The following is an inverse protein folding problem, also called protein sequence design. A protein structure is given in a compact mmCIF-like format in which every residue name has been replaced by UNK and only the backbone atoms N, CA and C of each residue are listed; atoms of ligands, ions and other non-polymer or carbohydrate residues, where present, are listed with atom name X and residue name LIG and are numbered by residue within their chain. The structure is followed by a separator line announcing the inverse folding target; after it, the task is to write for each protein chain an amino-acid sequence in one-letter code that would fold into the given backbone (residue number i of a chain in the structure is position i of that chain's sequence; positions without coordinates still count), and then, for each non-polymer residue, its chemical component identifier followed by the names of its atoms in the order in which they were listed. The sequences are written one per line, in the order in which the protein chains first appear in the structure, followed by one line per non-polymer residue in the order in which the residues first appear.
data_IF_914956453181
#
_entry.id   IF_914956453181
#
_cell.length_a   1.000
_cell.length_b   1.000
_cell.length_c   1.000
_cell.angle_alpha   90.00
_cell.angle_beta   90.00
_cell.angle_gamma   90.00
#
_symmetry.space_group_name_H-M   'P 1'
#
loop_
_entity.id
_entity.type
_entity.pdbx_description
1 polymer ?
#
# COMPACT_ATOMS: atom_id res chain seq x y z
N UNK A 1 -4.05 -7.79 -29.77
CA UNK A 1 -5.23 -7.94 -28.68
C UNK A 1 -5.03 -8.31 -27.55
N UNK A 2 -5.46 -7.76 -26.49
CA UNK A 2 -5.80 -8.24 -25.41
C UNK A 2 -5.94 -9.16 -24.88
N UNK A 3 -4.77 -10.13 -23.79
CA UNK A 3 -5.11 -11.71 -23.80
C UNK A 3 -6.67 -11.77 -23.14
N UNK A 4 -7.42 -10.55 -22.22
CA UNK A 4 -8.30 -10.75 -21.24
C UNK A 4 -9.75 -10.08 -22.52
N UNK A 5 -9.65 -9.71 -23.56
CA UNK A 5 -10.12 -9.69 -24.68
C UNK A 5 -10.96 -8.05 -24.49
N UNK A 6 -10.00 -7.71 -24.14
CA UNK A 6 -10.99 -5.75 -23.30
C UNK A 6 -10.66 -5.14 -24.77
N UNK A 7 -11.47 -4.48 -24.68
CA UNK A 7 -11.40 -3.16 -25.78
C UNK A 7 -9.95 -2.10 -25.14
N UNK A 8 -9.58 -2.06 -26.28
CA UNK A 8 -8.51 -1.14 -25.55
C UNK A 8 -8.42 0.49 -24.86
N UNK A 9 -9.45 0.98 -24.77
CA UNK A 9 -10.15 1.99 -23.87
C UNK A 9 -10.96 1.16 -22.81
N UNK A 10 -10.90 0.11 -22.24
CA UNK A 10 -12.00 -0.42 -21.32
C UNK A 10 -10.76 -0.91 -20.21
N UNK A 11 -11.43 -0.45 -19.20
CA UNK A 11 -10.37 -0.72 -17.87
C UNK A 11 -11.14 -1.88 -17.29
N UNK A 12 -10.23 -2.93 -16.78
CA UNK A 12 -9.98 -4.12 -15.99
C UNK A 12 -11.13 -3.94 -14.99
N UNK A 13 -12.01 -4.73 -14.57
CA UNK A 13 -13.32 -4.79 -13.41
C UNK A 13 -12.09 -4.48 -11.74
N UNK A 14 -12.75 -3.28 -11.17
CA UNK A 14 -11.73 -2.52 -10.10
C UNK A 14 -12.56 -3.42 -8.61
N UNK A 15 -12.34 -4.30 -7.89
CA UNK A 15 -12.71 -4.22 -6.48
C UNK A 15 -12.05 -3.72 -5.52
N UNK A 16 -12.50 -3.50 -3.98
CA UNK A 16 -11.97 -2.44 -3.36
C UNK A 16 -12.46 -3.03 -2.18
N UNK A 17 -12.06 -4.28 -1.59
CA UNK A 17 -12.46 -4.60 -0.18
C UNK A 17 -11.61 -4.31 0.88
N UNK A 18 -12.74 -3.73 2.16
CA UNK A 18 -12.10 -3.18 3.11
C UNK A 18 -12.32 -4.29 4.40
N UNK A 19 -11.29 -3.56 5.58
CA UNK A 19 -11.18 -4.49 6.95
C UNK A 19 -10.97 -5.92 6.34
N UNK A 20 -10.31 -6.83 6.04
CA UNK A 20 -10.15 -7.79 5.67
C UNK A 20 -8.61 -8.68 6.49
N UNK A 21 -8.80 -7.84 7.06
CA UNK A 21 -7.16 -8.05 7.88
C UNK A 21 -7.72 -7.68 9.32
N UNK A 22 -7.66 -8.57 10.46
CA UNK A 22 -8.14 -8.03 12.02
C UNK A 22 -7.23 -6.92 12.60
N UNK A 23 -6.01 -7.01 12.56
CA UNK A 23 -5.17 -6.60 13.65
C UNK A 23 -4.55 -5.62 13.07
N UNK A 24 -4.84 -5.12 11.53
CA UNK A 24 -4.39 -4.23 10.83
C UNK A 24 -5.33 -2.92 11.18
N UNK A 25 -4.91 -1.31 11.34
CA UNK A 25 -5.28 -0.11 11.58
C UNK A 25 -6.07 0.07 9.88
N UNK A 26 -6.12 -0.68 9.40
CA UNK A 26 -6.48 0.01 7.98
C UNK A 26 -5.74 -1.69 7.15
N UNK A 27 -6.94 -1.63 5.96
CA UNK A 27 -7.12 -3.14 5.05
C UNK A 27 -7.38 -3.42 3.71
N UNK A 28 -7.24 -3.62 2.56
CA UNK A 28 -7.80 -3.80 1.65
C UNK A 28 -7.01 -4.91 0.60
N UNK A 29 -8.43 -5.81 0.04
CA UNK A 29 -8.21 -6.64 -0.34
C UNK A 29 -8.35 -5.98 -1.96
N UNK A 30 -7.15 -5.24 -2.54
CA UNK A 30 -7.40 -4.48 -3.87
C UNK A 30 -7.23 -5.95 -5.20
N UNK A 31 -8.49 -5.27 -6.03
CA UNK A 31 -8.74 -6.69 -7.26
C UNK A 31 -8.59 -5.57 -8.91
N UNK A 32 -7.68 -5.33 -9.64
CA UNK A 32 -7.96 -5.62 -11.14
C UNK A 32 -8.00 -6.42 -11.67
N UNK A 33 -9.05 -7.02 -11.89
CA UNK A 33 -9.11 -8.29 -13.36
C UNK A 33 -8.68 -9.23 -11.88
N UNK A 34 -7.58 -10.01 -12.98
CA UNK A 34 -7.08 -11.44 -12.07
C UNK A 34 -5.75 -10.72 -11.33
N UNK A 35 -5.33 -9.42 -10.54
CA UNK A 35 -4.31 -9.09 -9.90
C UNK A 35 -4.74 -8.64 -8.55
N UNK A 36 -4.43 -9.41 -7.99
CA UNK A 36 -5.10 -9.23 -6.52
C UNK A 36 -3.76 -9.10 -6.02
N UNK A 37 -3.89 -8.08 -5.01
CA UNK A 37 -3.17 -7.30 -3.62
C UNK A 37 -3.65 -6.84 -2.24
N UNK A 38 -3.28 -7.66 -1.11
CA UNK A 38 -3.40 -7.57 0.17
C UNK A 38 -2.54 -6.30 0.25
N UNK A 39 -3.28 -4.91 1.18
CA UNK A 39 -2.59 -4.29 1.26
C UNK A 39 -3.44 -3.99 2.72
N UNK A 40 -2.11 -3.66 3.59
CA UNK A 40 -2.24 -3.70 5.41
C UNK A 40 -1.74 -1.93 5.60
N UNK A 41 -2.37 -1.75 6.43
CA UNK A 41 -1.58 -0.38 7.33
C UNK A 41 -1.53 -0.86 8.67
N UNK A 42 -0.42 -0.11 8.94
CA UNK A 42 -0.16 -0.38 10.60
C UNK A 42 0.67 0.61 10.86
N UNK A 43 -0.01 1.51 12.34
CA UNK A 43 0.80 2.28 12.89
C UNK A 43 1.92 2.08 13.94
N UNK A 44 2.91 2.28 13.91
CA UNK A 44 3.82 2.54 14.92
C UNK A 44 4.16 4.05 16.00
N UNK A 45 4.12 4.47 17.16
CA UNK A 45 3.73 5.28 17.58
C UNK A 45 5.15 5.78 17.98
N UNK A 46 6.14 5.86 17.01
CA UNK A 46 7.38 6.56 16.85
C UNK A 46 7.78 6.82 15.36
N UNK A 47 7.97 7.76 15.11
CA UNK A 47 9.03 8.53 13.53
C UNK A 47 10.15 7.56 13.50
N UNK A 48 10.37 7.50 12.36
CA UNK A 48 11.61 7.42 12.00
C UNK A 48 12.92 8.17 13.05
N UNK A 49 13.99 8.22 13.55
CA UNK A 49 14.97 8.33 14.38
C UNK A 49 15.47 9.79 13.47
N UNK A 50 15.90 9.98 12.33
CA UNK A 50 15.73 10.81 11.42
C UNK A 50 14.70 12.08 11.52
N UNK A 51 13.57 11.73 12.07
CA UNK A 51 12.50 12.45 11.71
C UNK A 51 11.86 13.28 13.35
N UNK A 52 12.89 12.47 14.69
CA UNK A 52 12.76 12.90 15.93
C UNK A 52 12.54 13.78 16.36
N UNK A 53 11.77 14.80 16.88
CA UNK A 53 11.41 15.97 17.03
C UNK A 53 11.20 17.47 15.69
N UNK A 54 10.97 17.02 14.84
CA UNK A 54 10.16 17.59 13.66
C UNK A 54 9.16 18.35 13.63
N UNK A 55 8.53 17.61 14.51
CA UNK A 55 6.47 17.18 14.64
C UNK A 55 5.90 16.58 13.72
N UNK A 56 6.75 16.13 12.67
CA UNK A 56 6.23 15.24 11.38
C UNK A 56 6.47 13.29 11.82
N UNK A 57 5.34 13.28 10.65
CA UNK A 57 5.00 11.59 10.52
C UNK A 57 5.32 11.49 9.44
N UNK A 58 5.74 9.96 9.03
CA UNK A 58 6.12 9.58 7.85
C UNK A 58 5.20 8.69 6.74
N UNK A 59 5.03 8.35 6.12
CA UNK A 59 4.20 6.82 5.44
C UNK A 59 5.19 6.77 5.04
N UNK A 60 5.68 5.43 5.04
CA UNK A 60 6.37 4.19 3.78
C UNK A 60 5.85 2.97 3.65
N UNK A 61 6.19 2.27 2.63
CA UNK A 61 5.73 1.17 2.39
C UNK A 61 6.97 -0.08 2.07
N UNK A 62 6.40 -1.51 2.10
CA UNK A 62 6.89 -2.47 1.88
C UNK A 62 6.23 -3.43 0.32
N UNK A 63 6.74 -4.21 0.01
CA UNK A 63 6.13 -4.62 -1.09
C UNK A 63 6.38 -6.21 -1.47
N UNK A 64 5.90 -6.98 -1.64
CA UNK A 64 6.48 -8.49 -1.77
C UNK A 64 5.64 -9.21 -2.70
N UNK A 65 6.05 -10.42 -3.40
CA UNK A 65 5.36 -11.45 -3.64
C UNK A 65 4.76 -12.37 -3.22
N UNK A 66 3.58 -13.35 -3.30
CA UNK A 66 3.96 -14.67 -2.93
C UNK A 66 4.49 -15.71 -3.70
N UNK A 67 4.64 -16.54 -3.06
CA UNK A 67 5.74 -17.62 -4.28
C UNK A 67 4.85 -17.89 -5.17
N UNK A 68 3.60 -18.36 -5.06
CA UNK A 68 2.91 -18.60 -6.48
C UNK A 68 1.61 -17.56 -6.57
N UNK A 69 2.25 -16.62 -6.61
CA UNK A 69 1.34 -15.02 -7.16
C UNK A 69 1.52 -15.19 -8.60
N UNK A 70 2.64 -16.01 -9.44
CA UNK A 70 2.86 -16.21 -10.80
C UNK A 70 2.59 -18.08 -11.09
N UNK A 71 2.75 -17.79 -12.46
CA UNK A 71 2.09 -19.58 -13.05
C UNK A 71 3.30 -20.29 -12.42
N UNK A 72 4.77 -20.01 -12.50
CA UNK A 72 5.05 -20.63 -12.05
C UNK A 72 6.17 -20.19 -10.41
N UNK A 73 6.46 -20.84 -9.40
CA UNK A 73 6.65 -20.71 -8.10
C UNK A 73 8.42 -19.90 -8.75
N UNK A 74 8.07 -18.73 -7.85
CA UNK A 74 8.89 -17.58 -7.59
C UNK A 74 9.83 -17.73 -6.34
N UNK A 75 11.03 -17.82 -6.11
CA UNK A 75 11.67 -17.79 -4.49
C UNK A 75 11.14 -16.86 -3.72
N UNK A 76 11.33 -17.10 -1.80
CA UNK A 76 10.65 -16.01 -1.63
C UNK A 76 12.31 -15.10 -1.55
N UNK A 77 11.90 -14.04 -1.00
CA UNK A 77 13.03 -12.84 -1.26
C UNK A 77 14.20 -13.33 0.40
N UNK A 78 13.17 -13.33 1.05
CA UNK A 78 13.74 -13.58 2.44
C UNK A 78 15.03 -14.74 2.50
N UNK A 79 14.70 -15.72 1.58
CA UNK A 79 15.43 -17.46 1.28
C UNK A 79 16.87 -16.83 0.85
N UNK A 80 16.68 -15.93 -0.15
CA UNK A 80 18.02 -15.08 -1.01
C UNK A 80 18.63 -14.04 0.24
N UNK A 81 18.58 -13.86 1.60
CA UNK A 81 18.98 -12.27 1.70
C UNK A 81 19.04 -11.71 1.66
N UNK A 82 18.22 -10.56 0.67
CA UNK A 82 18.14 -9.60 0.02
C UNK A 82 17.31 -9.61 -0.82
N UNK A 83 16.55 -8.33 -1.08
CA UNK A 83 15.54 -8.11 -1.87
C UNK A 83 15.92 -7.49 -3.10
N UNK A 84 15.15 -7.71 -4.37
CA UNK A 84 15.79 -7.51 -5.63
C UNK A 84 15.84 -6.15 -5.95
N UNK A 85 16.13 -5.30 -6.87
CA UNK A 85 16.48 -4.02 -7.00
C UNK A 85 14.93 -3.54 -7.84
N UNK A 86 13.59 -4.61 -8.06
CA UNK A 86 12.48 -4.13 -8.33
C UNK A 86 11.70 -4.20 -7.38
N UNK A 87 12.18 -5.34 -6.52
CA UNK A 87 11.29 -4.87 -5.34
C UNK A 87 11.26 -3.59 -4.70
N UNK A 88 12.73 -3.13 -4.21
CA UNK A 88 13.00 -2.33 -3.43
C UNK A 88 12.77 -1.18 -4.63
N UNK A 89 12.39 -1.05 -5.80
CA UNK A 89 12.10 0.00 -6.89
C UNK A 89 10.53 0.76 -6.65
N UNK A 90 9.69 -0.56 -6.48
CA UNK A 90 7.98 -0.74 -5.99
C UNK A 90 7.90 -0.13 -4.83
N UNK A 91 8.64 -0.66 -3.47
CA UNK A 91 8.59 -0.35 -2.47
C UNK A 91 8.87 1.63 -2.22
N UNK A 92 9.30 1.92 -2.82
CA UNK A 92 9.71 3.39 -3.18
C UNK A 92 8.76 3.95 -4.24
N UNK A 93 8.35 3.44 -4.74
CA UNK A 93 7.03 4.38 -5.50
C UNK A 93 5.67 4.68 -4.76
N UNK A 94 5.62 3.01 -4.02
CA UNK A 94 4.53 3.24 -3.41
C UNK A 94 4.23 4.47 -2.16
N UNK A 95 5.85 4.21 -1.58
CA UNK A 95 5.65 4.92 -0.51
C UNK A 95 5.31 6.64 -1.02
N UNK A 96 6.95 6.95 -2.30
CA UNK A 96 6.50 8.61 -2.96
C UNK A 96 5.01 8.60 -3.01
N UNK A 97 4.34 7.96 -3.64
CA UNK A 97 3.20 7.89 -4.28
C UNK A 97 2.00 8.51 -3.05
N UNK A 98 1.87 7.84 -1.94
CA UNK A 98 1.42 7.93 -0.78
C UNK A 98 1.71 9.36 -0.14
N UNK A 99 3.27 9.96 0.25
CA UNK A 99 3.44 10.69 0.58
C UNK A 99 3.11 12.33 -0.01
N UNK A 100 2.77 12.13 -1.42
CA UNK A 100 2.27 12.99 -2.28
C UNK A 100 1.04 13.61 -1.61
N UNK A 101 0.25 13.12 -1.29
CA UNK A 101 -1.19 13.20 -0.74
C UNK A 101 -1.61 13.36 0.50
N UNK A 102 -0.37 13.45 1.38
CA UNK A 102 -0.35 13.13 2.87
C UNK A 102 0.72 14.39 3.29
N UNK A 103 -0.22 14.99 4.39
CA UNK A 103 0.38 15.93 5.22
C UNK A 103 1.23 15.75 6.18
N UNK A 104 2.07 15.06 6.57
CA UNK A 104 3.23 14.13 7.45
C UNK A 104 3.22 15.40 8.51
N UNK A 105 2.56 16.67 8.63
CA UNK A 105 2.55 17.82 9.69
C UNK A 105 1.58 17.42 10.52
N UNK A 106 0.62 16.87 10.25
CA UNK A 106 -0.61 16.45 10.54
C UNK A 106 -0.77 14.94 11.11
N UNK A 107 0.52 13.99 11.33
CA UNK A 107 0.56 13.02 11.70
C UNK A 107 1.19 13.06 13.31
N UNK A 108 1.45 14.25 14.09
CA UNK A 108 2.12 13.63 14.91
C UNK A 108 3.21 12.96 15.09
N UNK A 109 4.74 12.84 14.57
CA UNK A 109 5.49 11.71 14.78
C UNK A 109 5.62 10.44 15.15
N UNK A 110 4.64 9.64 14.04
CA UNK A 110 4.26 8.77 14.27
C UNK A 110 4.58 8.11 12.12
N UNK A 111 4.81 6.83 12.52
CA UNK A 111 5.13 6.28 11.21
C UNK A 111 3.71 5.15 10.61
N UNK A 112 3.24 5.26 9.70
CA UNK A 112 2.25 4.32 9.16
C UNK A 112 3.15 3.54 8.02
N UNK A 113 3.36 2.60 8.19
CA UNK A 113 3.84 1.15 7.53
C UNK A 113 2.79 0.33 6.46
N UNK A 114 2.47 0.51 5.10
CA UNK A 114 2.02 -0.10 4.29
C UNK A 114 2.76 -1.08 3.94
N UNK A 115 2.15 -2.39 4.05
CA UNK A 115 2.68 -3.85 3.63
C UNK A 115 1.65 -4.19 2.42
N UNK A 116 2.36 -4.09 1.14
CA UNK A 116 1.62 -4.62 0.21
C UNK A 116 1.91 -5.89 -0.73
N UNK A 117 1.42 -7.21 -0.32
CA UNK A 117 1.14 -8.76 -0.78
C UNK A 117 0.56 -9.05 -1.56
N UNK A 118 1.34 -9.12 -2.88
CA UNK A 118 0.41 -9.57 -4.38
C UNK A 118 0.48 -11.11 -4.08
N UNK A 119 -1.03 -11.37 -4.07
CA UNK A 119 -1.74 -13.07 -3.88
C UNK A 119 -1.62 -13.22 -5.19
N UNK A 120 -1.86 -12.43 -6.17
CA UNK A 120 -1.97 -12.98 -7.83
C UNK A 120 -1.53 -11.63 -8.70
N UNK A 121 -0.85 -12.45 -10.20
CA UNK A 121 -0.27 -11.17 -10.71
C UNK A 121 -0.72 -11.69 -11.86
N UNK A 122 -1.24 -10.48 -12.48
CA UNK A 122 -1.69 -10.57 -13.99
C UNK A 122 -1.70 -9.14 -14.66
N UNK A 123 -0.31 -8.85 -14.48
CA UNK A 123 0.03 -7.06 -14.61
C UNK A 123 -0.66 -6.28 -13.64
N UNK A 124 0.05 -5.24 -13.64
CA UNK A 124 -0.36 -3.92 -12.76
C UNK A 124 -0.43 -3.75 -11.35
N UNK A 125 0.68 -5.04 -11.06
CA UNK A 125 0.95 -4.97 -9.39
C UNK A 125 1.15 -3.87 -8.93
N UNK A 126 2.07 -2.89 -9.31
CA UNK A 126 1.93 -1.69 -8.68
C UNK A 126 0.99 -0.83 -8.64
N UNK A 127 0.05 -0.64 -9.81
CA UNK A 127 -1.20 0.36 -9.57
C UNK A 127 -1.84 -0.08 -8.97
N UNK A 128 -2.10 -1.72 -9.07
CA UNK A 128 -2.90 -1.93 -7.93
C UNK A 128 -2.68 -2.02 -6.58
N UNK A 129 -1.25 -2.15 -6.18
CA UNK A 129 -0.74 -1.87 -4.63
C UNK A 129 -0.76 -0.66 -4.57
N UNK A 130 -0.38 0.46 -5.27
CA UNK A 130 -0.60 1.69 -4.98
C UNK A 130 -2.22 2.53 -4.87
N UNK A 131 -3.26 1.87 -5.47
CA UNK A 131 -4.67 2.11 -5.48
C UNK A 131 -5.11 1.86 -3.71
N UNK A 132 -4.98 -0.05 -3.52
CA UNK A 132 -4.97 -0.52 -2.48
C UNK A 132 -4.35 0.05 -1.29
N UNK A 133 -3.01 0.67 -1.23
CA UNK A 133 -2.72 0.93 -0.16
C UNK A 133 -3.11 2.27 -0.17
N UNK A 134 -3.47 3.25 -1.04
CA UNK A 134 -4.23 4.59 -0.30
C UNK A 134 -5.72 3.96 0.65
N UNK A 135 -6.07 3.47 0.29
CA UNK A 135 -7.56 2.90 0.65
C UNK A 135 -7.19 2.09 2.44
N UNK A 136 -6.67 1.45 2.34
CA UNK A 136 -5.47 0.81 3.63
C UNK A 136 -5.16 1.76 4.84
N UNK A 137 -4.37 3.14 4.38
CA UNK A 137 -4.20 4.31 4.85
C UNK A 137 -4.96 4.85 5.14
N UNK A 138 -5.71 5.24 3.91
CA UNK A 138 -7.75 5.87 4.37
C UNK A 138 -8.05 5.42 5.82
N UNK A 139 -8.42 4.42 5.50
CA UNK A 139 -8.62 3.28 6.69
C UNK A 139 -8.02 3.32 7.98
N UNK A 140 -6.80 3.39 7.93
CA UNK A 140 -5.88 3.66 8.81
C UNK A 140 -5.99 5.04 10.11
N UNK A 141 -6.02 6.07 9.31
CA UNK A 141 -6.13 7.86 9.50
C UNK A 141 -7.48 7.59 10.20
N UNK A 142 -8.46 6.77 9.76
CA UNK A 142 -9.90 7.10 9.86
C UNK A 142 -9.87 6.43 11.54
N UNK A 143 -9.25 5.73 11.71
CA UNK A 143 -8.99 4.66 13.10
C UNK A 143 -8.28 5.36 13.67
N UNK A 144 -7.17 6.19 13.19
CA UNK A 144 -6.56 6.83 13.97
C UNK A 144 -7.24 8.34 14.66
N UNK A 145 -8.35 8.89 14.00
CA UNK A 145 -9.27 10.29 14.39
C UNK A 145 -10.36 9.37 15.25
N UNK A 146 -10.70 8.14 15.09
CA UNK A 146 -11.83 7.99 15.57
C UNK A 146 -11.10 7.41 17.38
N UNK A 147 -10.13 7.73 17.31
CA UNK A 147 -9.72 7.18 18.48
C UNK A 147 -8.86 8.75 19.63
N UNK A 148 -8.87 9.26 18.74
CA UNK A 148 -8.64 10.90 19.01
C UNK A 148 -6.57 10.93 19.25
N UNK A 149 -6.43 9.41 18.48
CA UNK A 149 -4.59 9.74 18.19
C UNK A 149 -4.32 10.66 17.31
N UNK A 150 -5.02 11.35 16.60
CA UNK A 150 -4.42 12.28 15.57
C UNK A 150 -6.08 13.67 15.66
N UNK A 151 -5.52 14.94 15.54
CA UNK A 151 -7.20 15.98 15.50
C UNK A 151 -7.12 16.59 14.19
N UNK A 152 -5.92 16.07 13.29
CA UNK A 152 -5.95 16.86 11.76
C UNK A 152 -6.42 15.68 10.98
N UNK A 153 -6.16 16.14 9.71
CA UNK A 153 -6.85 15.13 8.51
C UNK A 153 -5.43 15.21 7.63
N UNK A 154 -4.46 14.26 7.91
CA UNK A 154 -3.26 14.04 7.11
C UNK A 154 -3.93 13.83 5.88
N UNK A 155 -4.94 13.58 5.58
CA UNK A 155 -4.89 13.26 3.70
C UNK A 155 -5.27 14.56 3.18
N UNK A 156 -4.79 14.92 2.13
CA UNK A 156 -5.28 16.10 1.41
C UNK A 156 -5.52 15.89 0.03
N UNK A 157 -5.62 14.79 -0.42
CA UNK A 157 -6.25 14.09 -1.86
C UNK A 157 -6.33 12.65 -1.88
N UNK A 158 -7.25 12.02 -2.91
CA UNK A 158 -7.58 10.61 -3.01
C UNK A 158 -5.81 10.64 -3.99
N UNK A 159 -5.55 9.39 -4.23
CA UNK A 159 -4.35 8.63 -4.68
C UNK A 159 -5.28 7.22 -5.94
N UNK A 160 -5.16 7.09 -7.02
CA UNK A 160 -4.88 6.14 -7.22
C UNK A 160 -3.91 6.00 -8.85
N UNK A 161 -3.94 4.82 -9.25
CA UNK A 161 -3.17 4.45 -10.59
C UNK A 161 -3.91 3.29 -10.80
N UNK A 162 -3.94 2.90 -12.64
CA UNK A 162 -3.92 2.34 -13.32
C UNK A 162 -3.15 2.15 -14.49
#
# INVERSE_FOLDING_TARGET
MRPSTRAPAEMRKVSLERNVARYAEGSCLVKFGETHVLCTASVEEKAPAWLRGSGKGWVTAEYAMLPRATVERTRRESTSGKQSGRTQEIQRLIGRSLRAVVDLTQMSERQITIDCDVIQADGGTRTAAITGAWVALHDCIAWMKARSIITGNPLKDHLAAV
#
